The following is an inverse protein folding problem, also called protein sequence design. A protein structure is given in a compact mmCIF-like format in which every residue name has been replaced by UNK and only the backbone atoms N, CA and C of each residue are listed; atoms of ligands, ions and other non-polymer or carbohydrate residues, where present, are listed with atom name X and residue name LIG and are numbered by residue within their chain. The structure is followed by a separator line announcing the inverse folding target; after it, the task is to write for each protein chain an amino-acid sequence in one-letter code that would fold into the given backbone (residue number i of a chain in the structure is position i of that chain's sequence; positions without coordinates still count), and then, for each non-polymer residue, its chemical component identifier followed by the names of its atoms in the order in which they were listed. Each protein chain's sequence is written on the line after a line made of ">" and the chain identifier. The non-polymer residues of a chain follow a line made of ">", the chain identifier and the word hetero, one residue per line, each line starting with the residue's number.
data_IF_804212998404
#
_entry.id   IF_804212998404
#
_cell.length_a   1.000
_cell.length_b   1.000
_cell.length_c   1.000
_cell.angle_alpha   90.00
_cell.angle_beta   90.00
_cell.angle_gamma   90.00
#
_symmetry.space_group_name_H-M   'P 1'
#
loop_
_entity.id
_entity.type
_entity.pdbx_description
1 polymer ?
#
# COMPACT_ATOMS: atom_id res chain seq x y z
N UNK A 1 17.95 -3.67 -7.56
CA UNK A 1 16.97 -3.81 -6.91
C UNK A 1 15.24 -3.55 -7.33
N UNK A 2 14.17 -3.63 -7.33
CA UNK A 2 12.74 -3.38 -7.36
C UNK A 2 11.95 -3.35 -6.10
N UNK A 3 10.71 -2.43 -5.91
CA UNK A 3 10.32 -2.03 -4.62
C UNK A 3 8.81 -2.48 -5.01
N UNK A 4 8.39 -3.81 -3.88
CA UNK A 4 7.40 -4.35 -3.57
C UNK A 4 6.40 -3.68 -2.81
N UNK A 5 5.21 -4.59 -3.20
CA UNK A 5 4.01 -4.09 -1.99
C UNK A 5 4.49 -4.32 -0.72
N UNK A 6 5.17 -5.57 -0.36
CA UNK A 6 5.76 -5.80 0.82
C UNK A 6 7.12 -4.87 1.41
N UNK A 7 7.76 -4.22 1.05
CA UNK A 7 8.55 -2.77 1.29
C UNK A 7 7.45 -1.83 1.15
N UNK A 8 6.69 -1.73 0.53
CA UNK A 8 5.72 -0.57 0.96
C UNK A 8 5.27 -0.42 2.23
N UNK A 9 4.68 -1.40 2.94
CA UNK A 9 3.81 -1.92 3.95
C UNK A 9 5.00 -2.28 5.07
N UNK A 10 6.05 -2.85 5.09
CA UNK A 10 7.13 -2.36 5.98
C UNK A 10 7.35 -0.97 6.06
N UNK A 11 7.28 0.13 5.21
CA UNK A 11 8.03 1.38 5.34
C UNK A 11 6.65 2.02 6.24
N UNK A 12 5.52 1.73 5.74
CA UNK A 12 4.40 2.14 6.80
C UNK A 12 4.50 1.85 8.31
N UNK A 13 4.72 0.34 8.14
CA UNK A 13 4.77 -0.37 9.69
C UNK A 13 6.25 0.76 10.25
N UNK A 14 7.22 0.95 9.73
CA UNK A 14 7.94 1.75 10.84
C UNK A 14 7.94 3.12 10.68
N UNK A 15 7.36 3.79 9.58
CA UNK A 15 7.65 5.20 9.78
C UNK A 15 6.27 5.67 10.12
N UNK A 16 5.36 4.80 9.82
CA UNK A 16 3.85 5.95 10.45
C UNK A 16 3.29 5.04 11.74
N UNK A 17 4.04 3.79 11.63
CA UNK A 17 3.96 2.82 13.35
C UNK A 17 2.46 2.12 13.08
N UNK A 18 1.63 2.17 11.96
CA UNK A 18 0.98 1.16 11.38
C UNK A 18 1.13 -0.37 12.22
N UNK A 19 0.26 -1.46 12.28
CA UNK A 19 0.32 -2.53 12.50
C UNK A 19 0.43 -3.35 11.16
N UNK A 20 1.05 -4.37 11.37
CA UNK A 20 1.57 -5.06 9.95
C UNK A 20 0.32 -4.70 9.01
N UNK A 21 -0.90 -5.64 9.78
CA UNK A 21 -2.43 -5.79 9.35
C UNK A 21 -2.91 -3.98 8.34
N UNK A 22 -2.94 -3.06 9.07
CA UNK A 22 -3.29 -2.15 8.77
C UNK A 22 -2.19 -1.59 7.49
N UNK A 23 -0.59 -1.95 8.15
CA UNK A 23 -0.15 -1.15 6.82
C UNK A 23 -0.65 -1.71 5.39
N UNK A 24 -0.64 -3.24 5.22
CA UNK A 24 -1.07 -4.15 4.13
C UNK A 24 -2.10 -3.65 3.69
N UNK A 25 -3.55 -3.73 4.28
CA UNK A 25 -4.59 -3.22 4.06
C UNK A 25 -4.30 -1.61 3.39
N UNK A 26 -3.56 -0.74 3.80
CA UNK A 26 -3.52 0.32 3.30
C UNK A 26 -2.68 0.49 1.86
N UNK A 27 -1.90 -0.33 1.55
CA UNK A 27 -1.13 -0.51 0.72
C UNK A 27 -2.41 -1.12 -0.76
N UNK A 28 -2.81 -2.16 -0.12
CA UNK A 28 -4.11 -2.75 -0.90
C UNK A 28 -4.84 -1.53 -1.37
N UNK A 29 -5.45 -1.11 -0.15
CA UNK A 29 -6.76 -0.09 -1.00
C UNK A 29 -5.94 1.07 -1.81
N UNK A 30 -4.59 1.25 -1.48
CA UNK A 30 -3.90 2.34 -2.27
C UNK A 30 -3.87 2.00 -3.77
N UNK A 31 -3.43 0.68 -4.38
CA UNK A 31 -3.74 0.30 -5.53
C UNK A 31 -4.88 -0.14 -6.10
N UNK A 32 -6.00 -0.28 -5.48
CA UNK A 32 -7.22 -0.65 -5.93
C UNK A 32 -7.67 0.21 -5.81
N UNK A 33 -7.81 1.89 -5.07
CA UNK A 33 -7.81 3.33 -6.17
C UNK A 33 -7.73 4.05 -6.82
N UNK A 34 -6.11 3.54 -7.27
CA UNK A 34 -5.58 3.99 -8.78
C UNK A 34 -6.06 3.05 -9.81
N UNK A 35 -6.47 2.04 -9.91
CA UNK A 35 -7.00 0.97 -10.64
C UNK A 35 -8.29 1.39 -11.10
N UNK A 36 -9.41 1.67 -10.07
CA UNK A 36 -10.77 2.37 -9.89
C UNK A 36 -10.93 3.54 -11.00
N UNK A 37 -9.90 4.29 -10.67
CA UNK A 37 -9.32 5.67 -10.91
C UNK A 37 -9.62 5.88 -12.30
N UNK A 38 -8.64 4.48 -13.22
CA UNK A 38 -8.18 4.48 -14.40
C UNK A 38 -9.48 3.84 -15.20
N UNK A 39 -9.93 2.98 -14.33
CA UNK A 39 -10.91 2.01 -15.20
C UNK A 39 -12.43 3.27 -15.51
N UNK A 40 -12.54 3.76 -14.96
CA UNK A 40 -13.65 4.86 -14.97
C UNK A 40 -13.26 6.27 -16.13
N UNK A 41 -11.73 6.44 -16.45
CA UNK A 41 -11.26 7.45 -17.11
C UNK A 41 -11.20 6.78 -18.57
#
# INVERSE_FOLDING_TARGET
>A
MTLTKADLSEILFDRVGLNKREAKDMVEAFFEEIRNALENG
#
